data_IF_703499542098
#
_entry.id   IF_703499542098
#
_cell.length_a   1.000
_cell.length_b   1.000
_cell.length_c   1.000
_cell.angle_alpha   90.00
_cell.angle_beta   90.00
_cell.angle_gamma   90.00
#
_symmetry.space_group_name_H-M   'P 1'
#
loop_
_entity.id
_entity.type
_entity.pdbx_description
1 polymer ?
#
# COMPACT_ATOMS: atom_id res chain seq x y z
N UNK A 1 100.39 46.11 -6.10
CA UNK A 1 99.14 46.28 -6.91
C UNK A 1 99.64 48.56 -6.95
N UNK A 2 99.59 48.73 -8.47
CA UNK A 2 99.87 50.49 -8.28
C UNK A 2 98.99 51.22 -9.36
N UNK A 3 98.92 52.31 -9.36
CA UNK A 3 97.64 53.11 -10.02
C UNK A 3 99.01 53.13 -11.55
N UNK A 4 98.60 53.40 -12.30
CA UNK A 4 99.45 53.31 -13.31
C UNK A 4 98.71 54.60 -14.02
N UNK A 5 96.91 54.90 -14.56
CA UNK A 5 96.27 56.17 -15.24
C UNK A 5 95.08 56.45 -14.62
N UNK A 6 94.94 57.49 -15.00
CA UNK A 6 93.58 58.39 -13.99
C UNK A 6 92.63 58.59 -14.97
N UNK A 7 91.90 58.52 -15.80
CA UNK A 7 91.13 58.74 -16.76
C UNK A 7 89.60 59.35 -16.16
N UNK A 8 89.67 60.58 -16.78
CA UNK A 8 88.92 61.57 -16.26
C UNK A 8 88.01 62.29 -17.22
N UNK A 9 86.17 62.19 -16.76
CA UNK A 9 85.19 63.29 -17.66
C UNK A 9 84.14 63.73 -17.81
N UNK A 10 83.62 64.76 -17.52
CA UNK A 10 82.42 65.28 -17.08
C UNK A 10 82.84 65.45 -15.31
N UNK A 11 83.67 65.27 -14.87
CA UNK A 11 84.33 65.18 -13.52
C UNK A 11 84.24 66.38 -12.40
N UNK A 12 83.83 66.93 -11.57
CA UNK A 12 84.08 68.20 -11.36
C UNK A 12 84.73 69.65 -12.25
N UNK A 13 86.47 69.47 -11.73
CA UNK A 13 86.79 70.36 -12.65
C UNK A 13 87.43 70.00 -14.22
N UNK A 14 86.96 68.57 -14.55
CA UNK A 14 87.55 68.37 -15.70
C UNK A 14 86.48 68.17 -16.24
N UNK A 15 85.76 69.21 -17.40
CA UNK A 15 84.48 68.85 -18.63
C UNK A 15 84.85 67.86 -19.86
N UNK A 16 86.04 67.96 -19.88
CA UNK A 16 86.98 67.60 -21.22
C UNK A 16 87.34 65.70 -20.81
N UNK A 17 87.76 64.95 -21.44
CA UNK A 17 88.17 63.15 -20.83
C UNK A 17 89.63 63.98 -21.23
N UNK A 18 90.24 63.64 -20.04
CA UNK A 18 91.00 64.01 -19.73
C UNK A 18 92.29 62.77 -19.18
N UNK A 19 93.44 61.95 -19.57
CA UNK A 19 94.46 61.16 -18.94
C UNK A 19 95.47 61.31 -18.08
N UNK A 20 95.44 61.27 -16.83
CA UNK A 20 96.69 61.27 -16.10
C UNK A 20 97.54 60.28 -16.16
N UNK A 21 98.49 60.10 -16.56
CA UNK A 21 99.93 59.03 -16.55
C UNK A 21 100.20 58.91 -15.20
N UNK A 22 100.68 58.34 -14.67
CA UNK A 22 101.30 58.20 -13.28
C UNK A 22 102.81 56.86 -13.31
N UNK A 23 103.75 57.43 -13.92
CA UNK A 23 105.01 56.85 -14.67
C UNK A 23 106.17 55.97 -13.02
N UNK A 24 105.80 56.85 -12.20
CA UNK A 24 106.71 56.95 -10.94
C UNK A 24 105.81 56.20 -9.57
N UNK A 25 107.03 55.75 -8.59
CA UNK A 25 106.40 55.60 -7.44
C UNK A 25 106.28 56.84 -6.60
N UNK A 26 106.89 58.21 -6.83
CA UNK A 26 106.31 59.74 -6.59
C UNK A 26 105.70 60.19 -7.30
N UNK A 27 104.97 61.00 -7.31
CA UNK A 27 104.19 61.64 -8.68
C UNK A 27 103.88 63.15 -7.87
N UNK A 28 104.36 64.25 -7.98
CA UNK A 28 103.69 65.43 -7.90
C UNK A 28 102.74 66.23 -8.53
N UNK A 29 101.46 66.50 -7.86
CA UNK A 29 100.52 67.40 -8.61
C UNK A 29 100.59 68.39 -8.14
N UNK A 30 100.71 69.04 -8.63
CA UNK A 30 101.19 71.14 -8.40
C UNK A 30 100.37 71.82 -10.09
N UNK A 31 100.06 72.61 -9.24
CA UNK A 31 99.56 74.60 -9.75
C UNK A 31 98.99 75.26 -8.72
N UNK A 32 98.36 76.36 -9.65
CA UNK A 32 97.74 77.52 -8.58
C UNK A 32 96.87 77.19 -7.80
N UNK A 33 95.99 77.69 -6.69
CA UNK A 33 94.98 77.22 -6.15
C UNK A 33 94.14 77.14 -7.38
N UNK A 34 92.89 76.59 -6.46
CA UNK A 34 91.55 76.23 -7.37
C UNK A 34 91.40 75.95 -8.45
N UNK A 35 93.11 75.09 -9.19
CA UNK A 35 93.14 74.52 -10.28
C UNK A 35 92.45 72.89 -10.38
N UNK A 36 91.45 72.45 -9.39
CA UNK A 36 91.42 71.26 -9.17
C UNK A 36 92.11 69.93 -8.80
N UNK A 37 93.42 70.44 -8.18
CA UNK A 37 94.45 69.12 -8.08
C UNK A 37 93.90 68.43 -6.76
N UNK A 38 93.02 68.83 -5.89
CA UNK A 38 92.46 68.26 -4.64
C UNK A 38 91.49 67.08 -5.75
N UNK A 39 90.44 67.45 -6.76
CA UNK A 39 89.32 66.78 -7.23
C UNK A 39 89.98 65.48 -7.79
N UNK A 40 91.64 65.01 -7.88
CA UNK A 40 91.94 63.92 -8.49
C UNK A 40 91.79 63.56 -7.27
N UNK A 41 92.04 63.45 -6.12
CA UNK A 41 91.84 62.18 -4.70
C UNK A 41 90.82 62.07 -4.68
N UNK A 42 89.81 63.17 -5.42
CA UNK A 42 88.37 62.72 -4.69
C UNK A 42 87.85 61.92 -5.98
N UNK A 43 88.53 61.89 -7.61
CA UNK A 43 88.30 61.26 -8.21
C UNK A 43 88.32 59.45 -7.78
N UNK A 44 89.39 59.71 -7.54
CA UNK A 44 90.04 57.94 -7.06
C UNK A 44 89.27 57.13 -5.69
N UNK A 45 88.96 58.23 -4.95
CA UNK A 45 88.09 58.04 -3.60
C UNK A 45 86.96 57.59 -4.31
N UNK A 46 85.96 58.12 -4.71
CA UNK A 46 84.91 57.94 -6.01
C UNK A 46 84.61 56.28 -6.41
N UNK A 47 85.73 56.23 -7.37
CA UNK A 47 85.74 55.37 -7.79
C UNK A 47 86.13 53.81 -6.62
N UNK A 48 86.59 53.97 -5.98
CA UNK A 48 87.06 52.70 -4.92
C UNK A 48 85.30 52.81 -4.09
N UNK A 49 84.47 53.23 -4.21
CA UNK A 49 83.41 53.12 -3.67
C UNK A 49 82.95 54.27 -2.38
N UNK A 50 83.16 55.10 -2.08
CA UNK A 50 82.86 56.07 -1.34
C UNK A 50 81.64 56.81 -1.76
N UNK A 51 80.60 56.43 -0.65
CA UNK A 51 79.43 57.22 -1.26
C UNK A 51 78.52 58.02 -0.26
N UNK A 52 79.51 58.83 0.44
CA UNK A 52 79.68 60.19 0.92
C UNK A 52 79.76 61.10 0.52
N UNK A 53 78.78 62.33 -0.24
CA UNK A 53 79.06 63.08 -0.95
C UNK A 53 80.35 64.28 0.03
N UNK A 54 79.91 64.92 1.38
CA UNK A 54 81.17 65.01 2.34
C UNK A 54 82.13 65.02 2.38
N UNK A 55 82.68 63.67 2.00
CA UNK A 55 83.93 62.70 1.57
C UNK A 55 84.93 63.68 0.49
N UNK A 56 83.69 63.62 -0.75
CA UNK A 56 84.08 63.70 -1.95
C UNK A 56 84.12 65.69 -2.12
N UNK A 57 83.78 66.45 -0.32
CA UNK A 57 83.92 67.98 -0.77
C UNK A 57 82.48 68.25 -1.53
N UNK A 58 81.60 67.75 -1.48
CA UNK A 58 80.17 67.98 -2.47
C UNK A 58 79.02 67.90 -1.35
N UNK A 59 77.83 68.83 -1.23
CA UNK A 59 76.68 68.79 -0.81
C UNK A 59 76.05 67.18 -1.24
N UNK A 60 75.55 66.73 -2.84
CA UNK A 60 75.33 65.81 -3.18
C UNK A 60 75.95 65.01 -4.22
N UNK A 61 75.49 63.74 -4.45
CA UNK A 61 76.30 62.71 -5.01
C UNK A 61 76.07 63.48 -6.55
N UNK A 62 75.10 63.94 -7.17
CA UNK A 62 75.18 64.41 -8.25
C UNK A 62 76.74 65.54 -8.74
N UNK A 63 76.79 66.73 -6.90
CA UNK A 63 77.77 67.46 -7.27
C UNK A 63 79.26 67.20 -7.74
N UNK A 64 79.73 65.12 -7.95
CA UNK A 64 80.87 64.94 -8.71
C UNK A 64 80.69 65.31 -10.64
N UNK A 65 79.28 65.39 -11.03
CA UNK A 65 79.28 65.98 -12.36
C UNK A 65 79.55 67.54 -12.52
N UNK A 66 80.59 67.36 -13.67
CA UNK A 66 80.42 69.27 -14.32
C UNK A 66 79.57 69.91 -14.73
N UNK A 67 79.13 70.95 -13.56
CA UNK A 67 77.81 72.18 -13.57
C UNK A 67 78.35 73.40 -14.59
N UNK A 68 79.08 73.00 -15.98
CA UNK A 68 79.17 74.47 -16.33
C UNK A 68 80.44 75.29 -15.94
N UNK A 69 80.67 76.22 -16.60
CA UNK A 69 80.86 77.40 -16.50
C UNK A 69 80.69 78.12 -17.47
N UNK A 70 80.78 79.78 -17.20
CA UNK A 70 80.74 80.71 -18.52
C UNK A 70 80.78 80.73 -19.93
N UNK A 71 81.65 79.58 -19.99
CA UNK A 71 82.10 79.55 -21.64
C UNK A 71 81.96 77.83 -21.93
N UNK A 72 81.53 77.22 -20.78
CA UNK A 72 81.59 75.52 -21.28
C UNK A 72 80.09 75.15 -20.39
N UNK A 73 79.41 74.22 -21.41
CA UNK A 73 78.27 73.63 -21.14
C UNK A 73 78.19 72.90 -20.20
N UNK A 74 77.30 72.39 -18.55
CA UNK A 74 77.02 71.22 -17.95
C UNK A 74 77.25 69.74 -18.62
N UNK A 75 78.25 68.96 -17.95
CA UNK A 75 77.88 67.95 -18.45
C UNK A 75 77.05 67.03 -18.19
N UNK A 76 76.60 66.04 -18.95
CA UNK A 76 75.49 65.03 -18.49
C UNK A 76 75.82 63.27 -17.56
N UNK A 77 76.85 62.96 -17.24
CA UNK A 77 77.84 61.99 -17.11
C UNK A 77 79.11 62.90 -16.71
N UNK A 78 79.25 62.09 -15.37
CA UNK A 78 80.64 62.13 -14.79
C UNK A 78 81.18 60.60 -14.84
N UNK A 79 82.78 60.17 -15.66
CA UNK A 79 83.15 58.89 -15.35
C UNK A 79 84.37 59.24 -15.45
N UNK A 80 84.88 58.21 -14.21
CA UNK A 80 86.27 58.28 -13.82
C UNK A 80 86.79 56.80 -14.12
N UNK A 81 88.03 56.69 -14.58
CA UNK A 81 88.36 55.42 -14.69
C UNK A 81 90.13 55.24 -14.20
N UNK A 82 90.41 54.39 -13.18
CA UNK A 82 91.30 54.06 -12.80
C UNK A 82 91.90 52.37 -13.30
N UNK A 83 93.15 52.92 -13.60
CA UNK A 83 93.74 51.68 -14.18
C UNK A 83 94.55 51.22 -13.52
N UNK A 84 95.22 49.96 -12.60
CA UNK A 84 95.87 49.37 -11.91
C UNK A 84 96.68 48.62 -12.48
N UNK A 85 98.01 48.66 -12.34
CA UNK A 85 98.82 47.45 -12.39
C UNK A 85 98.81 46.50 -11.07
N UNK A 86 98.48 44.86 -11.74
CA UNK A 86 98.30 44.02 -10.50
C UNK A 86 99.30 42.60 -10.66
N UNK A 87 100.79 43.30 -11.47
CA UNK A 87 101.59 42.25 -11.41
C UNK A 87 102.11 41.47 -10.74
N UNK A 88 101.92 41.98 -9.09
CA UNK A 88 101.80 41.22 -7.71
C UNK A 88 100.46 40.27 -7.66
N UNK A 89 99.46 40.05 -8.29
CA UNK A 89 98.34 39.39 -8.31
C UNK A 89 97.74 39.52 -6.62
N UNK A 90 97.77 41.10 -6.41
CA UNK A 90 96.94 41.13 -5.04
C UNK A 90 95.60 41.39 -4.95
N UNK A 91 94.92 41.86 -5.94
CA UNK A 91 93.51 41.98 -6.38
C UNK A 91 92.84 40.90 -5.97
N UNK A 92 91.78 40.87 -5.29
CA UNK A 92 91.24 39.71 -4.73
C UNK A 92 90.00 39.50 -5.68
N UNK A 93 89.42 37.97 -5.49
CA UNK A 93 88.55 36.93 -6.83
C UNK A 93 88.64 36.70 -7.71
N UNK A 94 87.71 36.82 -8.55
CA UNK A 94 88.04 36.86 -10.20
C UNK A 94 89.05 37.21 -10.80
N UNK A 95 89.30 38.59 -10.58
CA UNK A 95 89.96 39.86 -11.07
C UNK A 95 91.52 39.59 -10.61
N UNK A 96 91.76 38.67 -9.71
CA UNK A 96 93.20 38.22 -9.65
C UNK A 96 93.79 37.93 -10.61
N UNK A 97 93.57 37.27 -11.80
CA UNK A 97 94.20 36.78 -12.60
C UNK A 97 94.86 37.81 -13.66
N UNK A 98 94.36 38.69 -13.96
CA UNK A 98 94.37 40.05 -14.80
C UNK A 98 95.60 40.52 -14.44
N UNK A 99 96.90 40.46 -15.33
CA UNK A 99 98.17 41.77 -14.95
C UNK A 99 97.70 43.37 -15.00
N UNK A 100 96.41 43.58 -15.60
CA UNK A 100 96.02 45.28 -14.97
C UNK A 100 94.72 44.54 -15.10
N UNK A 101 94.05 46.09 -14.20
CA UNK A 101 92.71 46.25 -14.06
C UNK A 101 92.54 47.52 -13.92
N UNK A 102 91.50 47.26 -14.85
CA UNK A 102 90.61 49.09 -14.85
C UNK A 102 89.08 49.04 -14.35
N UNK A 103 88.75 49.73 -13.22
CA UNK A 103 87.80 50.10 -12.59
C UNK A 103 87.63 51.56 -13.22
N UNK A 104 86.37 51.06 -13.30
CA UNK A 104 85.83 52.36 -14.00
C UNK A 104 84.21 52.73 -13.03
N UNK A 105 83.67 54.01 -12.48
CA UNK A 105 82.63 54.58 -12.10
C UNK A 105 81.75 55.98 -13.24
N UNK A 106 80.55 55.31 -13.67
CA UNK A 106 79.80 56.16 -14.09
C UNK A 106 78.47 56.70 -13.55
N UNK A 107 78.12 58.15 -13.51
CA UNK A 107 77.40 58.63 -13.02
C UNK A 107 76.61 59.60 -13.62
N UNK A 108 75.03 59.55 -13.79
CA UNK A 108 74.62 60.29 -14.93
C UNK A 108 73.30 61.36 -13.55
N UNK A 109 73.19 62.26 -14.61
CA UNK A 109 72.21 62.97 -13.58
C UNK A 109 70.90 62.71 -12.98
N UNK A 110 70.31 61.65 -13.98
CA UNK A 110 69.58 60.68 -13.08
C UNK A 110 69.62 60.01 -11.93
N UNK A 111 70.78 60.17 -11.55
CA UNK A 111 71.23 59.14 -10.37
C UNK A 111 71.70 58.11 -10.25
N UNK A 112 71.73 57.83 -11.50
CA UNK A 112 72.22 56.29 -11.82
C UNK A 112 73.90 56.20 -11.69
N UNK A 113 74.12 55.23 -10.45
CA UNK A 113 75.73 54.98 -9.98
C UNK A 113 75.91 53.50 -10.92
N UNK A 114 76.83 53.90 -11.98
CA UNK A 114 77.31 52.43 -12.62
C UNK A 114 78.24 52.35 -12.31
N UNK A 115 79.19 50.59 -12.14
CA UNK A 115 80.62 50.64 -12.04
C UNK A 115 81.35 49.32 -13.09
N UNK A 116 82.10 49.30 -13.41
CA UNK A 116 82.24 48.12 -14.43
C UNK A 116 84.14 47.59 -13.70
N UNK A 117 84.48 46.56 -14.28
CA UNK A 117 85.86 46.40 -14.05
C UNK A 117 85.90 45.93 -15.36
N UNK A 118 87.27 46.17 -16.19
CA UNK A 118 87.85 45.73 -17.31
C UNK A 118 86.41 45.61 -17.87
N UNK A 119 85.87 46.67 -17.81
CA UNK A 119 84.59 47.47 -18.74
C UNK A 119 83.00 46.33 -18.92
N UNK A 120 83.33 44.91 -17.79
CA UNK A 120 82.26 44.64 -17.72
C UNK A 120 81.37 45.20 -16.13
N UNK A 121 80.14 45.34 -16.51
CA UNK A 121 79.39 45.70 -15.30
C UNK A 121 79.27 45.18 -13.93
N UNK A 122 79.78 45.54 -12.95
CA UNK A 122 79.76 45.05 -11.76
C UNK A 122 79.04 45.63 -10.50
N UNK A 123 78.82 45.18 -9.48
CA UNK A 123 77.82 45.50 -8.07
C UNK A 123 79.27 46.35 -7.06
N UNK A 124 78.54 47.55 -6.41
CA UNK A 124 79.27 47.93 -5.98
C UNK A 124 80.42 47.50 -5.36
N UNK A 125 79.89 45.84 -4.25
CA UNK A 125 80.37 45.00 -3.64
C UNK A 125 81.21 44.67 -4.13
N UNK A 126 81.08 44.25 -5.38
CA UNK A 126 82.48 43.54 -6.27
C UNK A 126 83.50 44.42 -6.74
N UNK A 127 83.08 45.78 -6.77
CA UNK A 127 84.63 46.57 -6.43
C UNK A 127 84.89 46.85 -5.19
N UNK A 128 84.67 46.76 -4.13
CA UNK A 128 84.98 47.38 -2.60
C UNK A 128 85.42 45.30 -2.62
N UNK A 129 85.26 44.09 -2.92
CA UNK A 129 85.68 42.92 -2.68
C UNK A 129 87.34 42.75 -3.80
N UNK A 130 87.33 43.57 -4.59
CA UNK A 130 88.62 43.74 -5.55
C UNK A 130 89.77 43.82 -4.51
N UNK A 131 89.61 45.12 -3.80
CA UNK A 131 90.53 45.80 -2.76
C UNK A 131 90.34 45.35 -1.50
N UNK A 132 89.52 44.65 -1.45
CA UNK A 132 89.63 44.10 0.29
C UNK A 132 91.05 43.47 0.38
N UNK A 133 91.87 43.88 1.30
CA UNK A 133 92.61 43.38 1.65
C UNK A 133 94.19 44.14 1.28
N UNK A 134 93.87 44.94 -0.29
CA UNK A 134 95.07 45.33 -0.66
C UNK A 134 95.58 46.88 0.21
N UNK A 135 94.69 47.63 0.68
CA UNK A 135 94.59 48.93 1.86
C UNK A 135 93.96 49.63 0.95
N UNK A 136 93.05 49.83 -0.13
CA UNK A 136 92.80 50.70 -1.29
C UNK A 136 91.17 50.14 -1.08
N UNK A 137 90.61 50.38 -0.20
CA UNK A 137 89.13 50.74 0.46
C UNK A 137 88.69 51.79 0.51
N UNK A 138 87.11 52.57 0.88
CA UNK A 138 86.62 53.46 0.80
C UNK A 138 87.08 53.69 2.08
N UNK A 139 87.30 52.95 3.34
CA UNK A 139 88.25 52.87 4.70
C UNK A 139 89.37 53.12 4.36
N UNK A 140 90.09 52.91 3.58
CA UNK A 140 91.47 52.98 3.36
C UNK A 140 92.38 53.80 4.24
N UNK A 141 93.56 53.45 4.73
CA UNK A 141 94.69 53.86 5.36
C UNK A 141 95.27 54.53 3.96
N UNK A 142 95.56 54.21 2.94
CA UNK A 142 96.28 54.78 2.07
C UNK A 142 95.54 55.76 1.36
N UNK A 143 94.75 56.55 1.39
CA UNK A 143 94.33 57.71 0.75
C UNK A 143 94.12 58.65 2.06
N UNK A 144 95.22 60.04 2.10
CA UNK A 144 94.86 60.86 3.17
C UNK A 144 94.42 61.94 2.57
N UNK A 145 93.29 62.31 3.31
CA UNK A 145 92.67 63.84 2.99
C UNK A 145 92.61 64.52 3.77
N UNK A 146 92.20 66.33 3.23
CA UNK A 146 91.96 67.02 4.04
C UNK A 146 91.30 66.40 5.58
N UNK A 147 92.02 66.77 6.34
CA UNK A 147 92.15 66.77 8.24
C UNK A 147 91.58 65.13 8.67
N UNK A 148 92.06 64.15 7.75
CA UNK A 148 92.21 62.71 8.07
C UNK A 148 93.16 62.54 9.10
N UNK A 149 94.25 63.64 8.87
CA UNK A 149 95.16 63.19 9.64
C UNK A 149 94.46 63.52 11.79
N UNK A 150 94.57 64.72 11.47
CA UNK A 150 93.84 64.87 12.71
C UNK A 150 92.66 63.98 13.37
N UNK A 151 91.81 63.56 12.44
CA UNK A 151 90.67 62.80 12.91
C UNK A 151 91.30 61.38 13.03
N UNK A 152 92.00 60.81 12.78
CA UNK A 152 93.18 59.88 13.12
C UNK A 152 93.60 60.14 14.27
N UNK A 153 94.15 61.37 14.94
CA UNK A 153 94.50 61.60 16.78
C UNK A 153 93.27 61.80 17.04
N UNK A 154 92.44 62.25 17.23
CA UNK A 154 91.18 62.57 17.96
C UNK A 154 90.13 60.93 17.86
N UNK A 155 90.10 60.27 17.45
CA UNK A 155 89.48 59.23 17.16
C UNK A 155 89.40 58.27 18.34
N UNK A 156 87.82 57.52 18.45
CA UNK A 156 87.97 57.20 19.74
C UNK A 156 88.88 55.66 19.35
N UNK A 157 89.25 54.92 20.66
CA UNK A 157 90.04 53.49 20.34
C UNK A 157 89.26 52.77 19.64
N UNK A 158 88.02 52.71 19.37
CA UNK A 158 86.97 51.45 18.60
C UNK A 158 86.93 51.72 16.93
N UNK A 159 87.28 53.44 16.78
CA UNK A 159 87.27 53.36 15.47
C UNK A 159 88.49 53.52 14.63
N UNK A 160 89.62 53.73 15.72
CA UNK A 160 91.00 53.46 15.42
C UNK A 160 91.44 51.80 15.28
N UNK A 161 90.54 50.92 16.42
CA UNK A 161 90.94 49.32 15.76
C UNK A 161 90.78 48.99 14.57
N UNK A 162 89.72 49.64 13.67
CA UNK A 162 88.89 49.34 12.52
C UNK A 162 90.34 49.66 11.82
N UNK A 163 90.89 50.94 11.61
CA UNK A 163 91.56 51.14 10.89
C UNK A 163 93.51 49.95 11.13
N UNK A 164 93.60 49.56 12.63
CA UNK A 164 94.50 48.80 13.01
C UNK A 164 94.46 47.36 12.53
N UNK A 165 92.93 46.71 12.19
CA UNK A 165 92.40 45.76 11.29
C UNK A 165 92.63 45.31 9.86
N UNK A 166 92.35 46.59 9.54
CA UNK A 166 92.40 47.02 8.27
C UNK A 166 93.79 46.78 7.66
N UNK A 167 94.94 47.64 8.09
CA UNK A 167 95.83 47.61 8.13
C UNK A 167 96.90 45.61 8.29
N UNK A 168 96.56 45.37 9.43
CA UNK A 168 96.97 43.83 9.62
C UNK A 168 96.18 42.95 8.99
N UNK A 169 95.07 43.40 7.97
CA UNK A 169 94.87 42.54 6.86
C UNK A 169 93.77 41.61 7.49
N UNK A 170 93.58 41.79 8.56
CA UNK A 170 92.49 40.77 9.45
C UNK A 170 91.17 40.78 8.56
N UNK A 171 90.51 41.37 8.61
CA UNK A 171 89.20 42.48 8.42
C UNK A 171 88.61 41.44 6.87
N UNK A 172 89.47 40.64 6.17
CA UNK A 172 88.31 39.64 5.24
C UNK A 172 88.42 38.47 6.45
N UNK A 173 89.37 37.76 7.08
CA UNK A 173 88.87 36.74 7.78
C UNK A 173 87.45 36.76 8.61
N UNK A 174 87.42 38.41 9.46
CA UNK A 174 86.78 38.58 10.59
C UNK A 174 84.74 38.95 9.65
N UNK A 175 84.95 39.23 8.59
CA UNK A 175 84.23 39.38 7.78
C UNK A 175 83.64 37.80 6.72
N UNK A 176 84.40 37.00 6.80
CA UNK A 176 83.94 35.48 6.43
C UNK A 176 83.63 35.17 7.36
N UNK A 177 84.30 35.02 8.22
CA UNK A 177 83.94 34.47 9.82
C UNK A 177 82.16 34.71 10.05
N UNK A 178 82.06 36.01 9.96
CA UNK A 178 80.36 36.41 10.33
C UNK A 178 79.23 36.24 9.35
N UNK A 179 79.79 36.25 8.15
CA UNK A 179 78.96 35.56 6.87
C UNK A 179 78.29 34.27 6.96
N UNK A 180 79.40 33.15 7.76
CA UNK A 180 79.87 32.19 7.95
C UNK A 180 78.53 31.65 8.83
N UNK A 181 78.80 31.99 9.70
CA UNK A 181 77.65 32.26 11.39
C UNK A 181 76.28 32.43 11.06
N UNK A 182 76.05 33.76 10.64
CA UNK A 182 74.96 33.56 10.21
C UNK A 182 74.19 32.50 8.85
N UNK A 183 74.74 32.42 8.23
CA UNK A 183 74.47 31.00 7.17
C UNK A 183 74.35 29.76 8.44
N UNK A 184 74.83 29.56 8.96
CA UNK A 184 74.73 28.91 9.82
C UNK A 184 73.11 28.86 10.59
N UNK A 185 73.42 30.00 11.84
CA UNK A 185 71.84 30.49 12.28
C UNK A 185 70.71 29.80 11.65
N UNK A 186 70.88 30.41 10.08
CA UNK A 186 69.70 30.47 9.39
C UNK A 186 69.19 28.99 9.40
N UNK A 187 70.80 28.21 8.69
CA UNK A 187 70.58 26.99 8.54
C UNK A 187 69.81 26.06 9.59
N UNK A 188 69.94 26.20 10.50
CA UNK A 188 69.71 25.51 12.44
C UNK A 188 68.15 26.22 12.44
N UNK A 189 67.67 27.13 12.20
CA UNK A 189 66.43 27.82 11.85
C UNK A 189 65.78 26.90 11.66
N UNK A 190 66.03 27.02 10.14
CA UNK A 190 65.39 26.02 9.08
C UNK A 190 65.31 24.40 9.27
N UNK A 191 66.12 23.63 10.03
CA UNK A 191 66.22 22.57 10.31
C UNK A 191 65.30 22.10 11.79
N UNK A 192 65.07 23.15 12.64
CA UNK A 192 64.10 22.93 13.92
C UNK A 192 62.37 23.33 12.91
N UNK A 193 62.17 24.16 11.93
CA UNK A 193 60.72 24.07 10.83
C UNK A 193 60.83 22.96 10.38
N UNK A 194 61.75 22.25 10.22
CA UNK A 194 61.74 20.81 9.30
C UNK A 194 61.31 19.78 10.48
N UNK A 195 61.79 19.75 11.45
CA UNK A 195 61.67 18.64 12.72
C UNK A 195 60.23 18.83 13.06
N UNK A 196 59.32 20.65 13.36
CA UNK A 196 58.15 20.76 13.74
C UNK A 196 57.10 19.98 12.61
N UNK A 197 57.34 20.60 11.29
CA UNK A 197 56.69 19.75 10.01
C UNK A 197 56.52 18.14 9.88
N UNK A 198 57.29 17.71 10.27
CA UNK A 198 57.58 16.16 10.28
C UNK A 198 57.02 15.43 11.92
N UNK A 199 57.12 16.46 12.80
CA UNK A 199 56.05 15.68 14.13
C UNK A 199 54.82 15.88 13.45
N UNK A 200 54.47 17.40 12.82
CA UNK A 200 52.61 17.16 12.56
C UNK A 200 52.61 16.02 11.60
N UNK A 201 53.34 16.15 10.59
CA UNK A 201 53.05 14.97 9.35
C UNK A 201 52.69 13.45 10.70
N UNK A 202 53.81 13.53 11.07
CA UNK A 202 53.44 12.13 11.90
C UNK A 202 52.42 11.66 13.12
N UNK A 203 52.11 12.81 13.52
CA UNK A 203 50.82 12.50 13.92
C UNK A 203 49.35 12.52 13.03
N UNK A 204 49.28 13.40 12.13
CA UNK A 204 48.33 13.66 11.18
C UNK A 204 48.78 11.38 10.17
N UNK A 205 49.71 10.69 10.60
CA UNK A 205 49.50 9.88 9.32
C UNK A 205 48.96 8.55 10.54
N UNK A 206 49.38 9.11 11.72
CA UNK A 206 48.68 8.17 13.04
C UNK A 206 47.23 8.31 12.96
N UNK A 207 46.85 9.15 13.02
CA UNK A 207 45.21 9.42 12.77
C UNK A 207 44.66 8.52 11.58
N UNK A 208 45.68 9.29 10.54
CA UNK A 208 45.13 8.30 8.78
C UNK A 208 44.98 6.53 8.93
N UNK A 209 46.28 6.24 9.67
CA UNK A 209 46.21 4.66 9.93
C UNK A 209 44.95 3.70 10.78
N UNK A 210 45.08 4.48 11.59
CA UNK A 210 43.94 4.25 12.48
C UNK A 210 42.44 4.37 11.82
N UNK A 211 41.96 5.34 10.65
CA UNK A 211 41.15 5.33 10.05
C UNK A 211 41.42 4.32 9.63
N UNK A 212 42.07 4.24 8.42
CA UNK A 212 42.17 3.15 7.70
C UNK A 212 41.94 2.00 8.33
N UNK A 213 42.39 1.61 9.19
CA UNK A 213 42.24 0.34 10.24
C UNK A 213 40.53 -0.04 9.91
N UNK A 214 40.23 0.94 10.81
CA UNK A 214 38.68 0.94 11.11
C UNK A 214 37.96 0.82 9.77
N UNK A 215 38.03 1.59 8.53
CA UNK A 215 37.73 1.41 7.13
C UNK A 215 37.79 0.54 6.46
N UNK A 216 39.36 -0.79 6.60
CA UNK A 216 39.23 -1.77 6.44
C UNK A 216 38.39 -2.84 7.29
N UNK A 217 37.85 -2.71 8.81
CA UNK A 217 37.30 -3.49 9.24
C UNK A 217 35.65 -3.06 8.96
N UNK A 218 35.37 -2.18 8.74
CA UNK A 218 34.01 -1.77 8.09
C UNK A 218 33.68 -2.48 6.84
N UNK A 219 34.58 -2.54 5.75
CA UNK A 219 34.60 -3.51 4.65
C UNK A 219 34.68 -4.76 4.92
N UNK A 220 34.88 -5.36 5.47
CA UNK A 220 35.19 -6.99 5.90
C UNK A 220 33.72 -7.29 6.58
N UNK A 221 33.10 -6.06 7.44
CA UNK A 221 32.29 -6.38 7.86
C UNK A 221 30.81 -6.69 7.00
N UNK A 222 30.99 -5.47 6.30
CA UNK A 222 29.94 -4.77 5.23
C UNK A 222 29.91 -6.18 4.82
N UNK A 223 30.85 -6.87 3.64
CA UNK A 223 31.12 -8.01 2.52
C UNK A 223 30.29 -9.22 3.45
N UNK A 224 30.64 -9.66 4.86
CA UNK A 224 30.22 -10.47 5.73
C UNK A 224 28.79 -10.51 5.57
N UNK A 225 28.01 -8.93 6.28
CA UNK A 225 26.92 -9.02 6.05
C UNK A 225 25.93 -9.13 4.71
N UNK A 226 26.44 -8.47 3.95
CA UNK A 226 25.89 -8.63 2.19
C UNK A 226 25.97 -10.59 2.27
N UNK A 227 27.21 -11.11 1.99
CA UNK A 227 27.12 -12.45 1.94
C UNK A 227 26.29 -13.20 3.07
N UNK A 228 25.85 -12.95 4.02
CA UNK A 228 25.12 -13.83 5.02
C UNK A 228 23.39 -13.13 4.87
N UNK A 229 23.08 -11.81 3.98
CA UNK A 229 21.70 -11.82 3.71
C UNK A 229 21.49 -12.63 2.28
N UNK A 230 22.86 -12.80 1.41
CA UNK A 230 21.93 -13.50 0.11
C UNK A 230 22.00 -14.54 0.46
N UNK A 231 22.44 -15.25 1.58
CA UNK A 231 22.66 -16.70 2.60
C UNK A 231 21.00 -16.90 2.72
N UNK A 232 20.81 -15.94 3.44
CA UNK A 232 19.66 -15.79 4.27
C UNK A 232 18.09 -15.94 3.08
N UNK A 233 18.41 -14.72 1.83
CA UNK A 233 17.19 -14.98 0.85
C UNK A 233 17.46 -16.04 0.18
N UNK A 234 18.69 -16.60 -0.24
CA UNK A 234 18.50 -18.25 -0.90
C UNK A 234 18.17 -19.29 -0.08
N UNK A 235 18.14 -18.86 1.10
CA UNK A 235 17.50 -20.16 2.29
C UNK A 235 15.94 -19.80 2.08
N UNK A 236 15.13 -19.03 2.13
CA UNK A 236 13.69 -18.44 2.16
C UNK A 236 13.20 -18.76 0.88
N UNK A 237 13.75 -18.09 -0.28
CA UNK A 237 13.39 -18.69 -1.73
C UNK A 237 13.30 -20.33 -1.81
N UNK A 238 14.49 -21.08 -1.53
CA UNK A 238 14.26 -22.13 -1.56
C UNK A 238 12.64 -22.97 -0.67
N UNK A 239 13.06 -22.20 0.81
CA UNK A 239 11.67 -22.67 1.64
C UNK A 239 10.21 -22.46 0.67
N UNK A 240 10.19 -21.05 0.21
CA UNK A 240 9.12 -20.54 -0.41
C UNK A 240 8.97 -21.43 -1.45
N UNK A 241 9.66 -22.13 -2.37
CA UNK A 241 9.80 -23.13 -3.65
C UNK A 241 9.20 -24.17 -2.69
N UNK A 242 9.75 -24.91 -1.45
CA UNK A 242 9.24 -26.02 -1.46
C UNK A 242 8.11 -25.87 -0.81
N UNK A 243 7.37 -24.65 -0.28
CA UNK A 243 5.95 -24.62 -0.20
C UNK A 243 4.99 -24.41 -0.99
N UNK A 244 5.74 -23.51 -1.79
CA UNK A 244 5.08 -23.56 -2.91
C UNK A 244 4.40 -25.10 -4.23
N UNK A 245 5.34 -25.65 -3.95
CA UNK A 245 5.50 -27.45 -4.63
C UNK A 245 4.23 -28.44 -3.62
N UNK A 246 4.43 -28.47 -2.20
CA UNK A 246 3.34 -28.61 -1.37
C UNK A 246 2.16 -28.25 -1.70
N UNK A 247 2.14 -26.64 -1.43
CA UNK A 247 0.68 -26.51 -1.83
C UNK A 247 -0.11 -26.77 -3.20
N UNK A 248 0.84 -26.81 -4.03
CA UNK A 248 0.10 -26.63 -6.10
C UNK A 248 0.26 -28.64 -5.58
N UNK A 249 0.92 -29.77 -4.91
CA UNK A 249 0.34 -30.48 -4.85
C UNK A 249 -1.07 -30.89 -4.04
N UNK A 250 -0.93 -30.28 -3.18
CA UNK A 250 -2.40 -30.55 -2.06
C UNK A 250 -3.20 -29.90 -3.07
N UNK A 251 -3.44 -28.74 -4.22
CA UNK A 251 -4.69 -28.45 -4.76
C UNK A 251 -4.74 -29.38 -6.29
N UNK A 252 -4.24 -30.32 -6.61
CA UNK A 252 -3.87 -30.83 -7.47
C UNK A 252 -4.35 -32.55 -7.16
N UNK A 253 -4.15 -32.74 -6.06
CA UNK A 253 -4.82 -33.64 -4.91
C UNK A 253 -6.67 -33.15 -4.48
N UNK A 254 -6.55 -32.33 -3.91
CA UNK A 254 -7.95 -31.96 -4.27
C UNK A 254 -8.70 -31.92 -5.14
N UNK A 255 -8.24 -30.89 -6.43
CA UNK A 255 -8.35 -31.27 -7.24
C UNK A 255 -9.67 -32.30 -8.19
N UNK A 256 -8.86 -33.36 -7.93
CA UNK A 256 -8.92 -34.88 -8.49
C UNK A 256 -9.78 -35.30 -7.65
N UNK A 257 -10.08 -35.47 -6.34
CA UNK A 257 -10.71 -36.01 -5.33
C UNK A 257 -12.11 -35.10 -5.75
N UNK A 258 -12.01 -33.39 -6.01
CA UNK A 258 -13.39 -32.92 -6.62
C UNK A 258 -13.69 -33.52 -7.32
N UNK A 259 -13.02 -33.59 -8.66
CA UNK A 259 -13.12 -34.17 -9.61
C UNK A 259 -13.97 -36.17 -10.05
N UNK A 260 -13.28 -36.59 -9.00
CA UNK A 260 -14.08 -38.21 -8.51
C UNK A 260 -15.30 -37.88 -7.88
N UNK A 261 -15.49 -37.31 -6.86
CA UNK A 261 -16.89 -36.91 -6.25
C UNK A 261 -18.31 -36.33 -7.20
N UNK A 262 -17.94 -35.65 -8.24
CA UNK A 262 -18.62 -34.99 -9.40
C UNK A 262 -19.31 -36.25 -10.23
N UNK A 263 -17.66 -37.27 -10.54
CA UNK A 263 -18.67 -38.37 -11.38
C UNK A 263 -19.43 -39.07 -10.20
N UNK A 264 -19.01 -39.32 -9.01
CA UNK A 264 -19.84 -40.27 -8.19
C UNK A 264 -21.14 -39.72 -8.25
N UNK A 265 -20.88 -38.56 -7.91
CA UNK A 265 -23.04 -37.47 -7.76
C UNK A 265 -23.31 -38.17 -9.00
N UNK A 266 -22.75 -37.62 -10.30
CA UNK A 266 -23.01 -37.93 -11.84
C UNK A 266 -23.89 -39.56 -11.88
N UNK A 267 -23.10 -40.63 -11.51
CA UNK A 267 -23.66 -41.75 -11.50
C UNK A 267 -24.38 -42.23 -10.90
N UNK A 268 -24.70 -41.59 -9.32
CA UNK A 268 -26.05 -41.86 -8.53
C UNK A 268 -26.97 -41.17 -9.03
N UNK A 269 -26.87 -40.03 -9.31
CA UNK A 269 -28.13 -39.56 -10.62
C UNK A 269 -28.53 -39.99 -11.26
N UNK A 270 -27.74 -40.71 -12.18
CA UNK A 270 -28.08 -41.55 -13.19
C UNK A 270 -29.13 -43.13 -13.25
N UNK A 271 -28.47 -43.45 -11.75
CA UNK A 271 -28.61 -44.67 -10.78
C UNK A 271 -30.35 -44.23 -10.67
N UNK A 272 -30.54 -42.90 -9.85
CA UNK A 272 -32.09 -42.83 -8.95
C UNK A 272 -32.68 -42.35 -10.29
N UNK A 273 -32.34 -42.13 -11.50
CA UNK A 273 -33.16 -41.49 -12.38
C UNK A 273 -33.66 -42.68 -13.07
N UNK A 274 -32.48 -44.24 -13.07
CA UNK A 274 -33.29 -45.04 -13.57
C UNK A 274 -34.55 -46.28 -12.71
N UNK A 275 -33.87 -45.74 -11.69
CA UNK A 275 -34.87 -46.08 -10.30
C UNK A 275 -36.57 -45.51 -10.64
N UNK A 276 -36.34 -44.31 -10.96
CA UNK A 276 -37.50 -43.46 -10.77
C UNK A 276 -38.48 -44.62 -12.02
N UNK A 277 -37.35 -43.79 -13.52
CA UNK A 277 -38.52 -44.33 -14.37
C UNK A 277 -39.26 -46.08 -14.24
N UNK A 278 -38.41 -47.13 -13.54
CA UNK A 278 -38.69 -48.37 -13.15
C UNK A 278 -39.80 -47.73 -11.92
N UNK A 279 -40.18 -47.05 -11.09
CA UNK A 279 -41.21 -46.79 -10.65
C UNK A 279 -42.26 -46.21 -11.49
N UNK A 280 -41.93 -45.52 -11.73
CA UNK A 280 -42.81 -44.99 -12.73
C UNK A 280 -43.43 -45.88 -14.11
N UNK A 281 -43.01 -46.80 -14.49
CA UNK A 281 -43.52 -47.99 -15.17
C UNK A 281 -44.36 -49.09 -14.51
N UNK A 282 -44.21 -49.65 -13.13
CA UNK A 282 -44.41 -50.37 -11.99
C UNK A 282 -45.83 -49.50 -11.39
N UNK A 283 -46.04 -48.15 -11.13
CA UNK A 283 -46.66 -47.41 -10.73
C UNK A 283 -48.21 -47.57 -12.17
N UNK A 284 -47.44 -47.45 -12.93
CA UNK A 284 -48.42 -47.90 -14.46
C UNK A 284 -48.93 -48.90 -14.61
N UNK A 285 -47.92 -50.20 -14.65
CA UNK A 285 -48.51 -51.82 -13.80
C UNK A 285 -49.73 -51.66 -13.18
N UNK A 286 -49.46 -50.74 -12.04
CA UNK A 286 -50.29 -50.88 -10.88
C UNK A 286 -51.57 -50.30 -11.17
N UNK A 287 -52.14 -49.17 -12.01
CA UNK A 287 -53.00 -48.33 -12.05
C UNK A 287 -53.58 -49.36 -13.32
N UNK A 288 -53.16 -49.93 -14.24
CA UNK A 288 -53.79 -50.57 -14.85
C UNK A 288 -54.57 -52.06 -14.38
N UNK A 289 -53.67 -52.72 -13.26
CA UNK A 289 -54.37 -53.54 -12.51
C UNK A 289 -55.63 -53.01 -11.89
N UNK A 290 -55.25 -51.91 -11.53
CA UNK A 290 -56.50 -51.01 -10.78
C UNK A 290 -57.25 -51.07 -11.72
N UNK A 291 -57.30 -50.35 -12.89
CA UNK A 291 -58.49 -50.25 -13.97
C UNK A 291 -58.77 -51.46 -14.04
N UNK A 292 -58.38 -52.66 -14.37
CA UNK A 292 -59.41 -53.87 -14.79
C UNK A 292 -59.57 -54.13 -13.69
N UNK A 293 -59.22 -54.02 -12.62
CA UNK A 293 -60.14 -54.90 -10.99
C UNK A 293 -61.26 -54.08 -11.10
N UNK A 294 -61.35 -52.27 -11.58
CA UNK A 294 -62.57 -51.56 -11.14
C UNK A 294 -63.67 -52.12 -12.22
N UNK A 295 -63.29 -52.63 -13.65
CA UNK A 295 -63.74 -52.86 -14.44
C UNK A 295 -64.78 -54.13 -14.27
N UNK A 296 -64.01 -55.39 -13.51
CA UNK A 296 -64.04 -56.32 -13.16
C UNK A 296 -65.59 -56.22 -12.16
N UNK A 297 -65.12 -55.57 -11.02
CA UNK A 297 -65.66 -55.45 -9.85
C UNK A 297 -67.26 -54.68 -9.88
N UNK A 298 -67.23 -53.85 -11.43
CA UNK A 298 -68.48 -52.89 -12.08
C UNK A 298 -69.02 -54.50 -13.31
N UNK A 299 -68.49 -55.43 -13.09
CA UNK A 299 -69.11 -56.38 -13.73
C UNK A 299 -69.96 -57.41 -12.71
N UNK A 300 -68.85 -57.57 -11.99
CA UNK A 300 -69.78 -58.44 -10.70
C UNK A 300 -70.85 -57.49 -10.34
N UNK A 301 -70.68 -56.39 -10.40
CA UNK A 301 -71.63 -55.72 -9.52
C UNK A 301 -72.92 -55.70 -10.20
N UNK A 302 -72.91 -55.29 -11.53
CA UNK A 302 -74.12 -55.81 -12.91
C UNK A 302 -74.65 -56.78 -12.54
N UNK A 303 -73.69 -57.68 -12.30
CA UNK A 303 -74.48 -59.42 -12.52
C UNK A 303 -74.80 -59.74 -10.89
N UNK A 304 -74.52 -59.00 -10.24
CA UNK A 304 -75.12 -59.23 -8.49
C UNK A 304 -76.48 -58.48 -8.68
N UNK A 305 -76.37 -57.25 -9.23
CA UNK A 305 -77.83 -56.30 -9.45
C UNK A 305 -78.63 -57.31 -10.40
N UNK A 306 -77.87 -57.91 -11.48
CA UNK A 306 -79.35 -59.27 -12.24
C UNK A 306 -79.61 -60.02 -11.09
N UNK A 307 -78.62 -60.87 -10.99
CA UNK A 307 -79.41 -61.85 -9.97
C UNK A 307 -80.11 -61.65 -8.97
N UNK A 308 -79.79 -60.36 -8.00
CA UNK A 308 -80.52 -59.88 -7.19
C UNK A 308 -82.20 -59.51 -7.82
N UNK A 309 -81.71 -59.32 -8.73
CA UNK A 309 -83.51 -58.89 -9.26
C UNK A 309 -84.23 -60.12 -9.90
N UNK A 310 -83.28 -60.87 -10.72
CA UNK A 310 -84.07 -62.41 -10.88
C UNK A 310 -84.44 -63.39 -9.56
N UNK A 311 -83.58 -63.07 -8.17
CA UNK A 311 -84.25 -63.43 -7.05
C UNK A 311 -85.06 -63.35 -6.37
N UNK A 312 -85.35 -61.71 -6.87
CA UNK A 312 -86.71 -60.94 -5.82
C UNK A 312 -87.70 -61.02 -7.36
N UNK A 313 -87.50 -61.48 -8.54
CA UNK A 313 -88.37 -62.04 -9.29
C UNK A 313 -88.89 -62.82 -9.16
N UNK A 314 -87.99 -63.75 -8.67
CA UNK A 314 -88.41 -65.52 -8.45
C UNK A 314 -89.69 -65.64 -7.17
N UNK A 315 -88.43 -64.38 -6.15
CA UNK A 315 -89.29 -64.85 -5.14
C UNK A 315 -91.07 -63.81 -4.81
N UNK A 316 -91.36 -62.58 -5.73
CA UNK A 316 -92.41 -62.39 -6.31
C UNK A 316 -93.06 -63.30 -7.12
N UNK A 317 -92.96 -64.14 -8.15
CA UNK A 317 -93.50 -65.48 -8.82
C UNK A 317 -93.99 -66.21 -7.53
N UNK A 318 -93.24 -66.86 -6.48
CA UNK A 318 -93.56 -67.85 -5.88
C UNK A 318 -94.58 -67.14 -4.86
N UNK A 319 -94.76 -66.21 -4.21
CA UNK A 319 -95.42 -65.12 -3.53
C UNK A 319 -96.76 -65.29 -4.21
N UNK A 320 -96.91 -65.01 -5.58
CA UNK A 320 -97.92 -64.67 -5.92
C UNK A 320 -98.62 -66.00 -6.24
N UNK A 321 -97.81 -67.10 -6.61
CA UNK A 321 -97.91 -68.58 -6.98
C UNK A 321 -98.40 -69.44 -5.28
N UNK A 322 -98.31 -68.60 -4.34
CA UNK A 322 -98.84 -69.01 -3.01
C UNK A 322 -100.20 -68.52 -2.76
N UNK A 323 -100.21 -67.24 -3.33
CA UNK A 323 -101.82 -66.67 -3.12
C UNK A 323 -103.05 -67.05 -4.12
N UNK A 324 -102.29 -66.95 -5.42
CA UNK A 324 -103.26 -67.97 -6.07
C UNK A 324 -103.67 -69.78 -6.03
N UNK A 325 -103.00 -70.59 -5.00
CA UNK A 325 -102.80 -71.46 -4.44
C UNK A 325 -103.85 -71.59 -3.07
N UNK A 326 -103.80 -70.11 -2.59
CA UNK A 326 -104.94 -69.87 -1.47
C UNK A 326 -106.42 -69.49 -1.89
N UNK A 327 -106.46 -68.97 -3.09
CA UNK A 327 -107.41 -68.70 -3.81
C UNK A 327 -107.81 -69.38 -4.38
N UNK A 328 -107.43 -70.88 -4.81
CA UNK A 328 -107.91 -71.75 -5.57
C UNK A 328 -108.58 -72.30 -4.31
N UNK A 329 -107.96 -72.65 -2.96
CA UNK A 329 -108.10 -73.31 -2.05
C UNK A 329 -109.41 -72.22 -1.48
N UNK A 330 -109.96 -71.56 -1.28
CA UNK A 330 -111.12 -70.29 -1.43
C UNK A 330 -112.32 -70.73 -2.27
N UNK A 331 -111.74 -70.83 -3.44
CA UNK A 331 -112.99 -70.73 -4.56
C UNK A 331 -113.03 -72.53 -4.33
N UNK A 332 -112.50 -73.28 -4.18
CA UNK A 332 -112.72 -74.53 -3.96
C UNK A 332 -114.08 -74.92 -3.04
N UNK A 333 -113.84 -74.29 -1.62
CA UNK A 333 -114.49 -74.46 -0.60
C UNK A 333 -115.99 -73.32 -1.38
N UNK A 334 -115.86 -72.45 -1.74
CA UNK A 334 -116.86 -71.69 -2.21
C UNK A 334 -118.00 -72.23 -2.39
N UNK A 335 -117.13 -73.06 -3.60
CA UNK A 335 -117.79 -74.26 -4.68
C UNK A 335 -119.09 -75.05 -4.14
N UNK A 336 -117.66 -75.77 -3.05
CA UNK A 336 -118.82 -76.82 -2.30
C UNK A 336 -119.88 -75.97 -1.18
N UNK A 337 -119.52 -74.83 -0.46
CA UNK A 337 -120.92 -74.29 -0.01
C UNK A 337 -122.06 -74.18 -0.25
N UNK A 338 -121.63 -73.54 -1.92
CA UNK A 338 -122.78 -73.40 -2.91
C UNK A 338 -123.58 -74.23 -3.80
N UNK A 339 -122.78 -75.52 -3.12
CA UNK A 339 -123.41 -76.98 -4.13
C UNK A 339 -124.38 -77.43 -2.78
N UNK A 340 -123.59 -77.12 -1.61
CA UNK A 340 -124.27 -77.87 -0.15
C UNK A 340 -125.99 -76.68 -0.06
N UNK A 341 -125.84 -75.36 -0.50
CA UNK A 341 -126.86 -74.12 -0.35
C UNK A 341 -127.73 -74.99 -1.24
N UNK A 342 -127.50 -74.87 -2.57
CA UNK A 342 -128.73 -75.80 -3.69
C UNK A 342 -129.54 -76.82 -3.35
N UNK A 343 -128.38 -77.50 -2.69
CA UNK A 343 -129.07 -78.92 -2.27
C UNK A 343 -130.14 -78.48 -1.07
N UNK A 344 -129.86 -77.80 -0.21
CA UNK A 344 -131.20 -77.39 0.92
C UNK A 344 -132.20 -76.43 0.07
N UNK A 345 -131.88 -75.96 -0.51
CA UNK A 345 -133.11 -75.07 -1.22
C UNK A 345 -134.05 -75.86 -2.06
N UNK A 346 -133.17 -76.79 -2.56
CA UNK A 346 -134.39 -78.18 -3.38
C UNK A 346 -135.34 -78.78 -2.34
N UNK A 347 -134.11 -79.29 -1.65
CA UNK A 347 -135.45 -79.78 -0.21
C UNK A 347 -136.03 -78.79 0.25
N UNK A 348 -136.43 -77.76 0.60
CA UNK A 348 -136.93 -76.90 0.83
C UNK A 348 -138.52 -76.57 0.04
N UNK A 349 -138.27 -76.35 -1.43
CA UNK A 349 -139.09 -76.30 -2.44
C UNK A 349 -139.69 -77.54 -2.67
N UNK A 350 -139.37 -78.42 -1.91
CA UNK A 350 -140.17 -79.68 -2.62
C UNK A 350 -141.43 -80.03 -1.34
N UNK A 351 -140.97 -79.25 0.00
CA UNK A 351 -141.78 -79.36 1.45
C UNK A 351 -142.89 -78.08 1.01
N UNK A 352 -142.38 -77.02 0.50
CA UNK A 352 -143.48 -75.79 0.38
C UNK A 352 -144.31 -76.36 -0.66
N UNK A 353 -144.09 -76.84 -1.40
CA UNK A 353 -145.50 -77.65 -2.32
C UNK A 353 -146.27 -78.60 -1.97
N UNK A 354 -145.66 -79.31 -1.21
CA UNK A 354 -146.58 -80.57 -0.48
C UNK A 354 -147.20 -79.53 0.73
N UNK A 355 -147.22 -78.64 1.22
CA UNK A 355 -147.79 -78.40 2.38
C UNK A 355 -149.23 -77.37 1.50
N UNK A 356 -148.73 -76.43 0.26
CA UNK A 356 -149.83 -75.91 0.05
C UNK A 356 -150.96 -76.36 -0.64
N UNK A 357 -150.32 -78.01 -1.34
CA UNK A 357 -151.30 -78.49 -1.85
C UNK A 357 -152.77 -79.25 -0.48
N UNK A 358 -151.73 -79.55 0.79
CA UNK A 358 -152.83 -79.65 1.81
C UNK A 358 -153.82 -78.64 2.51
N UNK A 359 -153.06 -77.64 2.51
CA UNK A 359 -154.02 -76.59 2.89
C UNK A 359 -154.89 -75.74 1.82
N UNK A 360 -154.94 -76.28 0.64
CA UNK A 360 -155.91 -75.91 -0.55
C UNK A 360 -156.61 -77.24 0.15
N UNK A 361 -157.29 -78.04 0.24
CA UNK A 361 -157.59 -78.91 0.07
C UNK A 361 -158.97 -78.75 1.61
N UNK A 362 -158.20 -78.44 2.74
CA UNK A 362 -158.81 -77.65 4.12
C UNK A 362 -159.80 -76.56 3.78
N UNK A 363 -159.48 -75.76 2.97
CA UNK A 363 -160.05 -74.51 2.71
C UNK A 363 -161.57 -75.01 1.94
N UNK A 364 -161.14 -75.78 0.94
CA UNK A 364 -162.52 -76.27 0.33
C UNK A 364 -163.32 -77.15 0.79
N UNK A 365 -163.28 -77.97 2.00
CA UNK A 365 -164.48 -78.36 2.66
C UNK A 365 -164.88 -77.63 3.84
N UNK A 366 -164.56 -76.63 4.01
CA UNK A 366 -164.79 -75.88 5.07
C UNK A 366 -165.97 -74.83 4.36
N UNK A 367 -165.32 -74.14 3.04
CA UNK A 367 -166.78 -72.98 2.38
C UNK A 367 -168.02 -74.33 2.32
N UNK A 368 -168.31 -75.63 1.88
CA UNK A 368 -169.64 -75.98 1.88
C UNK A 368 -170.41 -76.44 2.74
N UNK A 369 -170.01 -76.30 4.33
CA UNK A 369 -170.20 -76.50 5.34
C UNK A 369 -170.85 -75.03 6.22
N UNK A 370 -170.65 -73.91 5.69
CA UNK A 370 -170.81 -72.27 6.37
C UNK A 370 -172.40 -72.25 5.65
N UNK A 371 -173.34 -72.67 4.82
CA UNK A 371 -173.93 -71.89 4.46
C UNK A 371 -175.63 -72.87 5.17
N UNK A 372 -175.24 -74.14 5.68
CA UNK A 372 -175.99 -75.13 6.37
C UNK A 372 -175.97 -75.10 7.68
N UNK A 373 -175.24 -74.42 7.78
CA UNK A 373 -174.99 -74.15 9.62
C UNK A 373 -175.59 -72.18 9.75
N UNK A 374 -175.53 -71.59 8.58
CA UNK A 374 -176.49 -70.53 9.11
C UNK A 374 -177.97 -70.67 9.08
N UNK A 375 -178.89 -71.37 8.22
CA UNK A 375 -179.68 -71.79 8.11
C UNK A 375 -180.43 -72.13 9.38
N UNK A 376 -179.57 -73.59 10.20
CA UNK A 376 -179.60 -73.79 11.27
C UNK A 376 -179.74 -73.09 12.61
N UNK A 377 -179.26 -72.15 12.30
CA UNK A 377 -178.57 -70.40 13.32
C UNK A 377 -180.12 -69.73 13.33
N UNK A 378 -180.76 -69.76 11.96
CA UNK A 378 -182.10 -68.71 11.66
C UNK A 378 -183.13 -69.27 12.26
N UNK A 379 -183.27 -70.46 12.15
CA UNK A 379 -184.02 -71.49 12.34
C UNK A 379 -184.34 -71.71 13.90
N UNK A 380 -183.37 -72.07 14.35
CA UNK A 380 -183.57 -71.71 16.14
C UNK A 380 -183.59 -70.36 16.71
N UNK A 381 -182.97 -69.43 15.97
CA UNK A 381 -183.22 -67.79 16.41
C UNK A 381 -184.92 -67.99 16.68
N UNK A 382 -185.29 -68.43 15.81
CA UNK A 382 -186.78 -67.29 15.75
C UNK A 382 -187.92 -68.27 16.18
N UNK A 383 -187.71 -70.00 16.33
CA UNK A 383 -188.43 -70.63 17.45
C UNK A 383 -188.01 -70.38 19.36
N UNK A 384 -186.83 -69.85 19.71
CA UNK A 384 -186.39 -69.02 20.86
C UNK A 384 -187.70 -67.82 20.90
N UNK A 385 -187.50 -66.92 19.72
CA UNK A 385 -188.50 -65.98 20.12
C UNK A 385 -189.89 -65.93 20.19
N UNK A 386 -190.43 -66.99 19.55
CA UNK A 386 -191.53 -67.56 20.00
C UNK A 386 -192.27 -68.10 21.05
N UNK A 387 -191.08 -69.22 21.71
CA UNK A 387 -191.15 -69.34 23.42
C UNK A 387 -191.27 -68.26 24.19
N UNK A 388 -190.28 -67.35 23.69
CA UNK A 388 -190.09 -65.88 24.39
C UNK A 388 -191.58 -65.35 25.13
N UNK A 389 -192.14 -65.05 23.82
CA UNK A 389 -193.57 -64.26 23.69
C UNK A 389 -194.43 -65.18 24.89
N UNK A 390 -194.63 -66.29 24.49
CA UNK A 390 -195.77 -67.57 24.98
C UNK A 390 -195.03 -67.48 26.59
N UNK A 391 -193.96 -66.97 26.61
CA UNK A 391 -193.27 -67.20 28.58
C UNK A 391 -193.74 -65.60 28.99
N UNK A 392 -193.83 -64.38 27.85
CA UNK A 392 -193.89 -63.32 28.96
C UNK A 392 -196.09 -62.94 28.84
N UNK A 393 -196.82 -64.02 28.27
CA UNK A 393 -198.13 -64.50 28.15
C UNK A 393 -198.16 -64.85 30.06
N UNK A 394 -198.06 -65.95 30.32
CA UNK A 394 -197.82 -66.62 31.22
C UNK A 394 -197.53 -66.22 32.17
N UNK A 395 -196.42 -64.70 32.38
CA UNK A 395 -196.10 -64.32 33.58
C UNK A 395 -197.06 -63.17 33.87
N UNK A 396 -197.36 -62.66 32.66
CA UNK A 396 -198.37 -61.45 32.93
C UNK A 396 -199.92 -62.49 33.85
N UNK A 397 -200.26 -63.78 33.33
CA UNK A 397 -201.19 -63.90 33.98
C UNK A 397 -200.96 -64.71 35.32
N UNK A 398 -199.55 -64.92 35.41
CA UNK A 398 -199.40 -65.24 36.79
C UNK A 398 -199.05 -64.29 37.82
N UNK A 399 -198.99 -62.80 37.22
CA UNK A 399 -199.87 -61.70 37.75
C UNK A 399 -200.75 -61.13 38.65
N UNK A 400 -202.10 -61.77 37.84
CA UNK A 400 -203.49 -61.80 37.52
C UNK A 400 -203.47 -62.56 38.38
N UNK A 401 -203.35 -63.88 39.17
CA UNK A 401 -203.56 -64.74 40.04
C UNK A 401 -202.75 -64.43 40.99
N UNK A 402 -201.66 -64.10 41.20
CA UNK A 402 -200.89 -63.38 42.44
C UNK A 402 -201.25 -62.08 43.12
N UNK A 403 -202.41 -61.35 42.57
CA UNK A 403 -202.64 -60.33 43.13
C UNK A 403 -204.47 -60.92 43.77
N UNK A 404 -204.79 -62.40 42.72
CA UNK A 404 -206.06 -62.80 43.53
C UNK A 404 -205.53 -63.21 44.79
N UNK A 405 -204.50 -63.83 44.65
CA UNK A 405 -203.79 -64.95 46.13
C UNK A 405 -203.89 -64.18 47.55
N UNK A 406 -203.52 -62.79 47.27
CA UNK A 406 -204.22 -61.99 48.22
C UNK A 406 -205.41 -61.90 48.45
N UNK A 407 -206.11 -62.17 48.35
CA UNK A 407 -207.89 -61.94 48.83
C UNK A 407 -208.10 -63.11 49.93
N UNK A 408 -207.44 -64.16 50.16
CA UNK A 408 -207.64 -65.03 50.73
C UNK A 408 -207.25 -65.44 52.10
N UNK A 409 -206.02 -65.35 52.77
CA UNK A 409 -205.31 -65.63 53.70
C UNK A 409 -205.67 -64.82 54.67
N UNK A 410 -207.03 -65.05 55.65
CA UNK A 410 -207.01 -65.12 57.21
C UNK A 410 -207.03 -64.47 58.02
N UNK A 411 -208.22 -63.02 58.44
CA UNK A 411 -209.58 -64.08 58.67
C UNK A 411 -209.48 -65.61 59.54
N UNK A 412 -208.90 -66.07 60.05
CA UNK A 412 -208.99 -66.60 60.83
C UNK A 412 -207.78 -66.56 62.58
N UNK A 413 -207.64 -65.95 63.06
CA UNK A 413 -208.09 -65.32 64.22
C UNK A 413 -208.47 -64.55 65.05
#
# INVERSE_FOLDING_TARGET
MRLNSIKLSGFKSFPEPTNFLLPGQLVGVVGPNGCGKSNIMDAVRWVLGESRASELRGESMQDVIFNGTTTRKPSSRASVELVFDNADHRAGGQWGQFAEIAVKRVLTRDGTSSYYINNQPVRRRDVQDVFLGTGLGPRAYAIIGQGTISRIIESKPEELRLFLEEAAGVSKYKERRRETENRLSDTRENLTRVEDILRELGTNLDKLEKQAEVAQKYKALQSDVTLKQHQLWYLKLAEAQADQARVKLEAETAQSAMESRVADLRHIETDLETIRQAHYAAGDQVNQAQGLLYEASTEVGKLEAEIRFVVEGRQRVEQRLASLKEQTVQWGARKSDAEAEIGKLAELSVRSQEQSAALMTQVQQGSQQLPLLEEASRLAQKATNEQRTAVTQIQQQIQVLAAEQRSVEEQSR
#
